data_IF_194874437136
#
_entry.id   IF_194874437136
#
_cell.length_a   1.000
_cell.length_b   1.000
_cell.length_c   1.000
_cell.angle_alpha   90.00
_cell.angle_beta   90.00
_cell.angle_gamma   90.00
#
_symmetry.space_group_name_H-M   'P 1'
#
loop_
_entity.id
_entity.type
_entity.pdbx_description
1 polymer ?
#
# COMPACT_ATOMS: atom_id res chain seq x y z
N UNK A 1 67.41 -79.15 -1.21
CA UNK A 1 66.32 -79.67 -0.17
C UNK A 1 65.65 -78.70 -1.17
N UNK A 2 64.34 -79.99 -1.78
CA UNK A 2 63.60 -81.22 -1.56
C UNK A 2 62.20 -80.91 -2.23
N UNK A 3 62.47 -81.47 -2.99
CA UNK A 3 63.07 -82.47 -3.86
C UNK A 3 61.41 -84.16 -3.55
N UNK A 4 60.63 -84.19 -4.57
CA UNK A 4 60.01 -85.63 -5.35
C UNK A 4 59.02 -85.04 -6.35
N UNK A 5 59.43 -85.17 -7.72
CA UNK A 5 58.37 -85.76 -8.70
C UNK A 5 58.91 -87.58 -8.54
N UNK A 6 58.12 -88.03 -10.00
CA UNK A 6 58.22 -89.81 -10.00
C UNK A 6 57.08 -90.39 -8.53
N UNK A 7 56.39 -91.70 -9.31
CA UNK A 7 56.45 -92.44 -10.61
C UNK A 7 55.09 -92.51 -11.51
N UNK A 8 54.68 -92.67 -12.59
CA UNK A 8 54.80 -93.54 -13.62
C UNK A 8 54.32 -94.44 -13.93
N UNK A 9 53.11 -94.93 -15.12
CA UNK A 9 53.13 -95.76 -15.69
C UNK A 9 51.69 -95.42 -16.86
N UNK A 10 52.23 -95.69 -18.02
CA UNK A 10 52.57 -96.65 -18.99
C UNK A 10 51.73 -97.85 -18.91
N UNK A 11 51.26 -98.73 -19.84
CA UNK A 11 50.94 -98.53 -21.25
C UNK A 11 49.89 -98.91 -21.67
N UNK A 12 49.25 -99.19 -22.89
CA UNK A 12 49.21 -98.80 -24.42
C UNK A 12 47.96 -98.80 -25.29
N UNK A 13 47.81 -97.98 -26.01
CA UNK A 13 47.00 -98.42 -27.21
C UNK A 13 46.24 -97.11 -27.86
N UNK A 14 47.03 -97.14 -28.92
CA UNK A 14 46.99 -96.72 -30.63
C UNK A 14 45.74 -96.57 -31.22
N UNK A 15 45.95 -94.99 -31.40
CA UNK A 15 46.32 -94.27 -32.59
C UNK A 15 45.52 -94.82 -34.30
N UNK A 16 45.67 -94.04 -34.30
CA UNK A 16 44.93 -93.49 -36.15
C UNK A 16 43.38 -93.12 -36.13
N UNK A 17 43.08 -92.29 -36.84
CA UNK A 17 43.47 -91.22 -38.20
C UNK A 17 41.98 -90.73 -38.21
N UNK A 18 41.39 -89.28 -38.54
CA UNK A 18 41.59 -88.50 -39.87
C UNK A 18 41.47 -87.45 -39.88
N UNK A 19 41.72 -86.76 -40.47
CA UNK A 19 42.25 -85.30 -41.22
C UNK A 19 41.66 -84.40 -42.08
N UNK A 20 40.54 -83.01 -41.18
CA UNK A 20 40.17 -82.38 -42.44
C UNK A 20 39.80 -81.45 -42.14
N UNK A 21 40.30 -80.28 -43.03
CA UNK A 21 41.04 -79.07 -43.04
C UNK A 21 39.75 -77.92 -43.39
N UNK A 22 39.68 -76.63 -42.81
CA UNK A 22 38.73 -75.80 -42.93
C UNK A 22 38.80 -74.27 -42.67
N UNK A 23 40.14 -73.40 -43.03
CA UNK A 23 39.52 -71.88 -43.23
C UNK A 23 39.23 -70.80 -42.13
N UNK A 24 40.09 -69.39 -42.04
CA UNK A 24 39.65 -68.33 -41.32
C UNK A 24 38.89 -67.59 -42.44
N UNK A 25 38.44 -66.90 -41.71
CA UNK A 25 38.64 -65.40 -41.08
C UNK A 25 38.38 -64.67 -40.40
N UNK A 26 38.95 -63.70 -39.49
CA UNK A 26 38.83 -63.08 -38.33
C UNK A 26 37.60 -62.06 -38.91
N UNK A 27 36.96 -61.26 -37.87
CA UNK A 27 35.99 -60.48 -37.72
C UNK A 27 36.42 -58.98 -36.05
N UNK A 28 36.96 -57.73 -36.12
CA UNK A 28 36.85 -56.91 -35.48
C UNK A 28 35.42 -56.61 -34.52
N UNK A 29 35.87 -57.06 -33.28
CA UNK A 29 34.63 -56.44 -32.15
C UNK A 29 35.66 -54.96 -31.65
N UNK A 30 34.57 -54.11 -32.31
CA UNK A 30 34.84 -52.68 -31.73
C UNK A 30 34.67 -52.65 -30.05
N UNK A 31 35.71 -51.52 -29.77
CA UNK A 31 35.16 -50.98 -28.57
C UNK A 31 33.96 -49.74 -27.95
N UNK A 32 33.10 -49.76 -27.19
CA UNK A 32 32.94 -48.43 -26.37
C UNK A 32 31.74 -48.02 -26.90
N UNK A 33 30.51 -47.96 -26.01
CA UNK A 33 30.04 -46.75 -25.72
C UNK A 33 28.82 -46.98 -24.56
N UNK A 34 28.53 -46.35 -23.28
CA UNK A 34 27.81 -46.80 -22.68
C UNK A 34 27.00 -45.69 -23.09
N UNK A 35 25.41 -46.10 -22.98
CA UNK A 35 24.19 -45.25 -24.23
C UNK A 35 23.69 -44.33 -22.56
N UNK A 36 24.28 -43.01 -22.38
CA UNK A 36 23.47 -42.20 -21.88
C UNK A 36 22.18 -42.11 -21.92
N UNK A 37 21.35 -42.34 -21.22
CA UNK A 37 20.03 -42.28 -21.41
C UNK A 37 19.45 -40.85 -21.02
N UNK A 38 18.95 -40.38 -22.04
CA UNK A 38 18.20 -39.25 -22.56
C UNK A 38 16.60 -39.25 -21.34
N UNK A 39 16.73 -38.43 -20.85
CA UNK A 39 15.23 -38.55 -20.23
C UNK A 39 14.18 -38.41 -21.44
N UNK A 40 13.04 -39.26 -21.62
CA UNK A 40 12.50 -39.09 -22.63
C UNK A 40 11.55 -37.77 -22.33
N UNK A 41 11.32 -37.13 -23.56
CA UNK A 41 10.97 -35.53 -23.85
C UNK A 41 9.44 -35.47 -23.29
N UNK A 42 8.60 -36.78 -22.91
CA UNK A 42 7.53 -36.68 -22.39
C UNK A 42 7.35 -36.59 -20.71
N UNK A 43 8.41 -37.27 -20.22
CA UNK A 43 8.69 -37.17 -18.64
C UNK A 43 9.22 -35.61 -18.27
N UNK A 44 9.59 -34.67 -19.34
CA UNK A 44 10.14 -33.57 -19.12
C UNK A 44 8.64 -32.28 -19.30
N UNK A 45 7.85 -32.82 -20.49
CA UNK A 45 6.66 -32.36 -20.56
C UNK A 45 5.67 -32.31 -19.97
N UNK A 46 5.44 -33.42 -18.83
CA UNK A 46 4.62 -33.91 -18.04
C UNK A 46 5.29 -32.86 -16.40
N UNK A 47 6.37 -32.91 -16.52
CA UNK A 47 6.85 -32.50 -15.05
C UNK A 47 6.69 -30.77 -15.28
N UNK A 48 6.57 -30.19 -16.78
CA UNK A 48 6.63 -28.40 -16.72
C UNK A 48 5.18 -28.25 -16.59
N UNK A 49 4.12 -29.28 -17.35
CA UNK A 49 3.01 -29.35 -17.48
C UNK A 49 2.67 -29.18 -15.57
N UNK A 50 2.97 -29.96 -14.94
CA UNK A 50 2.35 -30.21 -13.56
C UNK A 50 3.42 -28.59 -12.87
N UNK A 51 3.89 -28.10 -12.85
CA UNK A 51 5.03 -26.62 -12.23
C UNK A 51 3.78 -25.69 -12.90
N UNK A 52 3.69 -26.09 -14.50
CA UNK A 52 2.98 -24.62 -14.88
C UNK A 52 1.14 -24.45 -14.01
N UNK A 53 0.55 -25.82 -13.76
CA UNK A 53 -0.29 -25.60 -13.55
C UNK A 53 -0.49 -25.14 -11.83
N UNK A 54 0.21 -25.75 -11.40
CA UNK A 54 0.46 -25.26 -9.88
C UNK A 54 0.42 -23.80 -9.83
N UNK A 55 1.72 -23.35 -10.29
CA UNK A 55 1.91 -22.04 -10.37
C UNK A 55 0.44 -20.82 -10.87
N UNK A 56 -0.27 -21.59 -11.90
CA UNK A 56 -1.41 -21.16 -12.42
C UNK A 56 -2.34 -21.10 -11.10
N UNK A 57 -2.09 -22.24 -10.30
CA UNK A 57 -3.50 -22.18 -9.06
C UNK A 57 -3.09 -21.35 -7.97
N UNK A 58 -1.57 -21.37 -7.47
CA UNK A 58 -1.31 -20.44 -6.60
C UNK A 58 -0.92 -18.97 -6.76
N UNK A 59 -1.25 -18.52 -8.35
CA UNK A 59 -1.52 -17.40 -8.79
C UNK A 59 -3.11 -17.35 -8.31
N UNK A 60 -3.61 -18.03 -8.61
CA UNK A 60 -5.56 -17.50 -9.09
C UNK A 60 -6.52 -17.42 -7.51
N UNK A 61 -5.26 -18.28 -6.35
CA UNK A 61 -5.00 -18.62 -5.22
C UNK A 61 -5.26 -17.27 -4.69
N UNK A 62 -3.72 -16.76 -4.86
CA UNK A 62 -3.08 -15.03 -4.23
C UNK A 62 -3.97 -13.81 -4.97
N UNK A 63 -4.48 -13.86 -6.32
CA UNK A 63 -5.69 -13.01 -6.56
C UNK A 63 -6.52 -12.84 -5.52
N UNK A 64 -7.36 -14.13 -5.29
CA UNK A 64 -8.82 -14.33 -4.67
C UNK A 64 -8.97 -13.91 -3.26
N UNK A 65 -7.41 -14.20 -2.90
CA UNK A 65 -7.75 -13.67 -1.63
C UNK A 65 -7.11 -12.39 -0.98
N UNK A 66 -6.47 -11.85 -2.00
CA UNK A 66 -6.33 -10.33 -1.89
C UNK A 66 -7.69 -9.89 -1.97
N UNK A 67 -8.25 -9.62 -2.67
CA UNK A 67 -9.80 -9.47 -3.49
C UNK A 67 -10.57 -9.54 -2.19
N UNK A 68 -10.25 -10.86 -1.30
CA UNK A 68 -11.44 -11.26 -0.82
C UNK A 68 -10.77 -10.32 0.77
N UNK A 69 -9.60 -10.32 1.13
CA UNK A 69 -9.03 -9.33 2.02
C UNK A 69 -9.28 -7.87 1.72
N UNK A 70 -9.06 -7.69 0.79
CA UNK A 70 -9.56 -5.83 0.76
C UNK A 70 -11.00 -5.89 0.86
N UNK A 71 -11.85 -6.61 0.63
CA UNK A 71 -13.39 -6.13 0.39
C UNK A 71 -13.55 -5.83 2.07
N UNK A 72 -12.77 -7.51 3.55
CA UNK A 72 -12.86 -7.29 4.35
C UNK A 72 -12.55 -5.48 5.20
N UNK A 73 -11.22 -5.65 4.63
CA UNK A 73 -10.35 -4.34 4.89
C UNK A 73 -11.72 -3.05 4.66
N UNK A 74 -11.83 -2.61 3.61
CA UNK A 74 -13.24 -1.93 3.01
C UNK A 74 -13.90 -1.66 3.84
N UNK A 75 -14.50 -2.95 5.02
CA UNK A 75 -15.55 -2.91 5.67
C UNK A 75 -15.28 -2.37 6.79
N UNK A 76 -14.17 -2.76 7.47
CA UNK A 76 -13.45 -2.36 8.55
C UNK A 76 -12.99 -0.87 9.00
N UNK A 77 -12.53 -0.11 7.98
CA UNK A 77 -12.62 0.92 7.31
C UNK A 77 -13.68 2.20 7.27
N UNK A 78 -15.03 1.62 6.61
CA UNK A 78 -15.93 2.08 6.63
C UNK A 78 -16.64 2.04 8.12
N UNK A 79 -16.53 1.29 8.88
CA UNK A 79 -16.94 1.43 10.46
C UNK A 79 -15.94 2.08 11.36
N UNK A 80 -15.14 2.24 10.91
CA UNK A 80 -14.17 2.47 11.76
C UNK A 80 -14.01 4.26 11.97
N UNK A 81 -14.18 4.75 10.64
CA UNK A 81 -14.53 6.36 9.94
C UNK A 81 -15.76 6.55 9.91
N UNK A 82 -16.59 6.03 9.78
CA UNK A 82 -18.17 5.85 9.79
C UNK A 82 -18.45 6.70 8.78
N UNK A 83 -17.95 6.44 7.27
CA UNK A 83 -17.74 6.83 6.13
C UNK A 83 -19.17 5.88 5.31
N UNK A 84 -20.26 7.25 4.79
CA UNK A 84 -21.72 6.85 3.90
C UNK A 84 -21.24 5.74 3.26
N UNK A 85 -20.38 5.86 2.32
CA UNK A 85 -19.86 4.83 1.55
C UNK A 85 -19.15 4.08 1.61
N UNK A 86 -19.38 2.92 0.90
CA UNK A 86 -17.65 2.47 1.04
C UNK A 86 -16.51 2.44 0.61
N UNK A 87 -15.73 2.46 1.57
CA UNK A 87 -14.09 3.24 0.87
C UNK A 87 -13.68 1.91 0.05
N UNK A 88 -12.74 2.44 -0.88
CA UNK A 88 -12.13 1.54 -1.87
C UNK A 88 -10.32 1.48 -1.09
N UNK A 89 -10.18 0.12 -0.89
CA UNK A 89 -8.88 -0.73 -0.54
C UNK A 89 -8.15 -1.11 -1.46
N UNK A 90 -6.65 -1.20 -1.60
CA UNK A 90 -6.32 -1.95 -2.46
C UNK A 90 -4.39 -2.52 -1.73
N UNK A 91 -4.37 -3.64 -1.70
CA UNK A 91 -3.23 -4.20 -0.69
C UNK A 91 -2.28 -4.63 -2.17
N UNK A 92 -0.91 -3.71 -2.59
CA UNK A 92 -0.19 -3.43 -3.53
C UNK A 92 0.69 -4.94 -3.03
N UNK A 93 1.43 -5.24 -4.35
CA UNK A 93 2.78 -6.04 -4.24
C UNK A 93 2.28 -7.43 -5.18
N UNK A 94 3.64 -8.27 -5.69
CA UNK A 94 3.38 -9.57 -6.26
C UNK A 94 2.06 -10.51 -6.45
N UNK A 95 2.43 -10.80 -5.06
CA UNK A 95 1.95 -11.76 -4.02
C UNK A 95 1.88 -11.38 -2.80
N UNK A 96 -0.13 -11.82 -2.61
CA UNK A 96 -0.53 -11.28 -1.26
C UNK A 96 -0.32 -12.30 -0.17
N UNK A 97 -0.39 -14.04 -0.51
CA UNK A 97 -0.29 -15.03 0.32
C UNK A 97 0.97 -14.79 1.21
N UNK A 98 2.07 -14.49 1.11
CA UNK A 98 3.18 -14.68 1.82
C UNK A 98 3.04 -13.16 2.86
N UNK A 99 2.30 -12.50 1.78
CA UNK A 99 1.88 -10.58 2.94
C UNK A 99 1.36 -11.31 4.23
N UNK A 100 -0.07 -11.99 3.66
CA UNK A 100 -1.28 -12.37 4.70
C UNK A 100 -0.42 -13.61 5.80
N UNK A 101 0.30 -14.57 5.37
CA UNK A 101 0.93 -15.42 6.35
C UNK A 101 1.92 -14.69 7.30
N UNK A 102 2.87 -13.57 6.83
CA UNK A 102 3.22 -12.57 7.66
C UNK A 102 2.53 -11.97 8.97
N UNK A 103 1.47 -11.71 8.06
CA UNK A 103 0.33 -10.56 9.22
C UNK A 103 1.21 -8.88 8.82
N UNK A 104 1.76 -8.59 8.07
CA UNK A 104 2.58 -7.81 7.25
C UNK A 104 1.90 -7.47 6.11
N UNK A 105 1.70 -6.42 6.11
CA UNK A 105 1.32 -5.44 4.40
C UNK A 105 2.00 -4.77 4.05
N UNK A 106 3.01 -4.73 2.48
CA UNK A 106 4.08 -3.59 2.48
C UNK A 106 2.98 -2.38 2.38
N UNK A 107 2.24 -2.21 1.35
CA UNK A 107 1.78 -0.59 0.62
C UNK A 107 0.12 -1.42 0.65
N UNK A 108 -0.61 -0.27 1.22
CA UNK A 108 -2.20 -0.59 1.10
C UNK A 108 -2.26 0.59 1.24
N UNK A 109 -3.28 1.18 -0.15
CA UNK A 109 -3.99 2.26 -0.54
C UNK A 109 -5.34 2.03 0.27
N UNK A 110 -5.79 3.63 0.24
CA UNK A 110 -7.46 3.34 1.05
C UNK A 110 -7.49 4.79 0.21
N UNK A 111 -8.59 5.08 -0.27
CA UNK A 111 -9.94 6.00 -0.63
C UNK A 111 -10.93 6.65 0.13
N UNK A 112 -11.58 6.86 0.97
CA UNK A 112 -12.80 7.42 1.09
C UNK A 112 -12.92 8.63 0.95
N UNK A 113 -14.39 8.42 0.60
CA UNK A 113 -14.56 9.43 0.24
C UNK A 113 -16.30 10.08 1.01
N UNK A 114 -16.60 11.77 1.02
CA UNK A 114 -17.92 12.34 2.31
C UNK A 114 -17.30 11.93 3.46
N UNK A 115 -16.12 12.15 4.08
CA UNK A 115 -15.75 12.02 5.81
C UNK A 115 -16.32 12.91 6.13
N UNK A 116 -16.78 13.11 7.01
CA UNK A 116 -17.16 14.49 8.36
C UNK A 116 -16.50 14.25 9.45
N UNK A 117 -15.92 14.96 9.83
CA UNK A 117 -15.16 15.31 10.94
C UNK A 117 -16.10 16.25 11.73
N UNK A 118 -17.35 15.97 12.44
CA UNK A 118 -18.20 16.82 13.50
C UNK A 118 -18.84 17.26 11.91
N UNK A 119 -18.48 18.90 12.22
CA UNK A 119 -19.40 19.93 11.40
C UNK A 119 -18.48 20.18 10.49
N UNK A 120 -17.29 19.61 10.03
CA UNK A 120 -16.29 19.99 8.99
C UNK A 120 -16.51 18.75 8.37
N UNK A 121 -16.92 18.74 6.78
CA UNK A 121 -16.91 17.60 5.65
C UNK A 121 -16.12 17.67 4.62
N UNK A 122 -15.35 16.41 4.47
CA UNK A 122 -14.13 16.47 3.85
C UNK A 122 -14.14 15.41 2.81
N UNK A 123 -14.40 15.60 1.13
CA UNK A 123 -14.80 15.06 -0.16
C UNK A 123 -14.14 14.14 -0.74
N UNK A 124 -12.86 14.10 -0.12
CA UNK A 124 -12.15 12.51 -0.74
C UNK A 124 -10.94 12.98 0.42
N UNK A 125 -10.89 12.03 0.82
CA UNK A 125 -9.13 11.62 1.81
C UNK A 125 -8.53 10.22 0.85
N UNK A 126 -7.50 10.17 0.50
CA UNK A 126 -6.40 9.13 -0.12
C UNK A 126 -5.06 8.90 1.02
N UNK A 127 -5.25 7.82 1.46
CA UNK A 127 -3.92 7.09 2.61
C UNK A 127 -3.27 6.18 1.61
N UNK A 128 -2.28 6.74 1.73
CA UNK A 128 -0.89 5.37 1.46
C UNK A 128 -0.47 4.70 2.66
N UNK A 129 -0.61 3.65 3.18
CA UNK A 129 -0.11 2.95 4.29
C UNK A 129 0.71 2.24 3.77
N UNK A 130 2.28 2.06 4.80
CA UNK A 130 3.46 1.24 4.47
C UNK A 130 3.66 0.60 5.83
N UNK A 131 4.14 -0.53 5.88
CA UNK A 131 4.30 -1.14 7.07
C UNK A 131 3.27 -1.98 7.84
N UNK A 132 2.08 -2.59 7.29
CA UNK A 132 0.84 -2.35 8.53
C UNK A 132 0.75 -3.22 8.68
N UNK A 133 0.98 -3.86 9.77
CA UNK A 133 0.94 -4.82 10.59
C UNK A 133 -0.03 -5.15 11.40
N UNK A 134 -1.30 -6.22 10.53
CA UNK A 134 -2.75 -6.84 10.91
C UNK A 134 -2.23 -8.58 11.03
N UNK A 135 -1.99 -8.91 12.00
CA UNK A 135 -2.59 -10.56 11.89
C UNK A 135 -3.74 -11.22 11.13
N UNK A 136 -3.76 -12.14 10.26
CA UNK A 136 -4.87 -12.19 9.20
C UNK A 136 -5.84 -13.00 10.41
N UNK A 137 -5.53 -13.96 11.58
CA UNK A 137 -6.40 -14.36 12.62
C UNK A 137 -7.54 -13.36 13.22
N UNK A 138 -6.28 -12.22 13.52
CA UNK A 138 -7.29 -11.09 14.23
C UNK A 138 -8.87 -10.42 13.30
N UNK A 139 -7.91 -10.21 11.63
CA UNK A 139 -8.98 -10.15 10.99
C UNK A 139 -10.66 -10.65 10.42
N UNK A 140 -10.04 -12.34 10.57
CA UNK A 140 -11.16 -13.32 10.68
C UNK A 140 -12.08 -12.87 12.14
N UNK A 141 -11.64 -13.15 12.99
CA UNK A 141 -12.35 -13.15 14.35
C UNK A 141 -13.13 -11.62 14.59
N UNK A 142 -12.54 -10.61 14.41
CA UNK A 142 -13.56 -9.65 14.24
C UNK A 142 -12.64 -8.56 15.66
N UNK A 143 -11.85 -9.14 16.50
CA UNK A 143 -11.35 -9.21 17.39
C UNK A 143 -9.76 -8.28 17.26
N UNK A 144 -9.39 -7.53 16.17
CA UNK A 144 -8.34 -6.84 16.21
C UNK A 144 -7.89 -5.94 17.22
N UNK A 145 -6.62 -6.68 17.79
CA UNK A 145 -6.06 -5.84 18.70
C UNK A 145 -5.34 -4.26 17.91
N UNK A 146 -4.37 -3.80 18.38
CA UNK A 146 -4.12 -2.39 18.33
C UNK A 146 -3.40 -2.92 16.77
N UNK A 147 -3.90 -1.76 15.23
CA UNK A 147 -3.25 -2.15 14.72
C UNK A 147 -2.48 -1.19 14.38
N UNK A 148 -0.64 -1.60 13.53
CA UNK A 148 0.62 -1.20 13.80
C UNK A 148 0.82 -0.65 12.29
N UNK A 149 1.47 0.88 11.93
CA UNK A 149 1.38 1.43 10.72
C UNK A 149 3.04 1.90 10.62
N UNK A 150 3.90 1.75 10.50
CA UNK A 150 5.02 2.30 9.92
C UNK A 150 4.83 3.51 9.13
N UNK A 151 4.41 4.09 8.57
CA UNK A 151 4.74 5.03 7.59
C UNK A 151 3.21 5.09 7.07
N UNK A 152 2.60 6.69 7.19
CA UNK A 152 1.60 6.68 6.57
C UNK A 152 1.79 8.15 5.63
N UNK A 153 1.24 8.38 4.42
CA UNK A 153 1.16 9.52 3.92
C UNK A 153 -0.57 9.48 3.45
N UNK A 154 -1.11 10.55 3.51
CA UNK A 154 -2.27 10.93 3.34
C UNK A 154 -2.18 12.46 2.50
N UNK A 155 -3.48 12.37 1.33
CA UNK A 155 -3.81 13.48 0.92
C UNK A 155 -5.43 13.53 1.35
N UNK A 156 -6.64 14.88 1.54
CA UNK A 156 -7.16 14.84 1.85
C UNK A 156 -8.09 16.70 1.13
N UNK A 157 -8.70 16.28 0.26
CA UNK A 157 -9.50 17.47 -0.74
C UNK A 157 -11.17 17.90 0.26
N UNK A 158 -10.66 19.19 0.32
CA UNK A 158 -11.66 20.09 1.12
C UNK A 158 -12.02 21.31 0.27
N UNK A 159 -13.33 20.79 -0.39
CA UNK A 159 -14.31 22.18 -1.04
C UNK A 159 -14.39 23.27 -0.31
N UNK A 160 -14.35 24.15 -0.56
CA UNK A 160 -14.20 25.79 -0.07
C UNK A 160 -15.84 25.50 0.14
N UNK A 161 -16.95 25.46 -0.23
CA UNK A 161 -18.28 25.32 0.39
C UNK A 161 -18.47 24.42 1.50
N UNK A 162 -17.37 22.85 1.63
CA UNK A 162 -17.63 22.27 3.24
C UNK A 162 -17.13 23.13 4.10
N UNK A 163 -15.78 23.80 3.69
CA UNK A 163 -15.13 25.00 4.66
C UNK A 163 -16.42 26.23 4.98
N UNK A 164 -16.80 26.69 4.19
CA UNK A 164 -18.00 28.42 4.17
C UNK A 164 -18.95 27.29 5.19
N UNK A 165 -19.40 26.33 4.83
CA UNK A 165 -20.50 25.50 5.52
C UNK A 165 -19.91 25.50 7.49
N UNK A 166 -18.86 24.97 7.12
CA UNK A 166 -18.29 24.83 8.57
C UNK A 166 -18.70 26.51 9.21
N UNK A 167 -17.46 27.05 8.97
CA UNK A 167 -17.50 28.56 8.92
C UNK A 167 -18.73 28.85 9.59
N UNK A 168 -19.87 28.77 9.17
CA UNK A 168 -21.42 29.74 8.73
C UNK A 168 -21.72 28.58 10.77
N UNK A 169 -21.95 27.51 10.32
CA UNK A 169 -22.25 25.71 11.99
C UNK A 169 -21.52 26.49 12.75
N UNK A 170 -20.16 26.94 12.95
CA UNK A 170 -19.53 27.63 13.67
C UNK A 170 -19.62 29.12 14.52
N UNK A 171 -20.64 30.00 13.45
CA UNK A 171 -20.85 31.10 13.91
C UNK A 171 -19.90 32.13 13.56
N UNK A 172 -19.03 31.75 12.66
CA UNK A 172 -18.00 32.43 11.93
C UNK A 172 -18.45 33.46 10.52
N UNK A 173 -18.69 34.54 10.76
CA UNK A 173 -19.36 35.29 9.28
C UNK A 173 -18.39 35.64 8.69
N UNK A 174 -17.36 34.51 8.06
CA UNK A 174 -16.40 34.72 7.27
C UNK A 174 -16.52 33.55 5.99
N UNK A 175 -16.54 34.03 4.64
CA UNK A 175 -16.57 33.33 3.35
C UNK A 175 -15.37 32.93 2.92
N UNK A 176 -14.76 31.89 2.69
CA UNK A 176 -13.14 31.49 2.46
C UNK A 176 -13.57 31.23 0.71
N UNK A 177 -12.57 31.42 -0.21
CA UNK A 177 -12.67 31.25 -1.64
C UNK A 177 -11.46 31.45 -1.94
N UNK A 178 -11.15 31.01 -3.54
CA UNK A 178 -9.84 30.68 -4.29
C UNK A 178 -8.99 32.28 -3.94
N UNK A 179 -8.10 31.96 -3.72
CA UNK A 179 -6.87 33.39 -3.76
C UNK A 179 -6.04 33.21 -4.78
N UNK A 180 -4.60 33.86 -4.02
CA UNK A 180 -3.44 34.08 -4.93
C UNK A 180 -2.64 32.43 -4.75
N UNK A 181 -2.00 32.40 -5.53
CA UNK A 181 -1.25 30.68 -5.43
C UNK A 181 -0.34 29.89 -4.15
N UNK A 182 -0.58 30.96 -3.69
CA UNK A 182 0.06 30.73 -1.94
C UNK A 182 -0.79 30.97 -0.43
N UNK A 183 -2.35 31.31 -0.92
CA UNK A 183 -3.30 31.90 -0.12
C UNK A 183 -4.41 31.24 -0.76
N UNK A 184 -5.54 31.85 0.45
CA UNK A 184 -7.32 32.17 0.22
C UNK A 184 -7.76 33.11 0.14
N UNK A 185 -8.60 33.75 -0.50
CA UNK A 185 -9.28 34.85 -0.53
C UNK A 185 -10.56 34.75 1.17
N UNK A 186 -10.61 35.13 1.97
CA UNK A 186 -11.26 35.82 2.32
C UNK A 186 -12.25 37.06 2.49
N UNK A 187 -13.24 36.96 2.73
CA UNK A 187 -14.45 38.27 2.91
C UNK A 187 -15.44 37.94 3.91
N UNK A 188 -15.57 39.16 4.60
CA UNK A 188 -16.74 39.14 5.82
C UNK A 188 -17.06 40.14 6.16
N UNK A 189 -18.25 40.09 6.50
CA UNK A 189 -18.92 41.54 7.79
C UNK A 189 -18.47 41.29 9.51
N UNK A 190 -17.85 41.74 9.81
CA UNK A 190 -17.14 41.52 11.49
C UNK A 190 -17.47 41.99 12.31
N UNK A 191 -18.15 42.63 13.13
CA UNK A 191 -18.12 43.48 13.98
C UNK A 191 -16.78 44.12 14.98
N UNK A 192 -16.11 44.71 15.38
CA UNK A 192 -15.72 45.07 15.97
C UNK A 192 -15.98 46.78 16.53
N UNK A 193 -15.84 46.85 17.90
CA UNK A 193 -16.31 48.11 18.62
C UNK A 193 -17.65 48.67 18.39
N UNK A 194 -18.62 47.81 18.37
CA UNK A 194 -20.08 47.70 18.26
C UNK A 194 -20.03 48.60 16.97
N UNK A 195 -19.34 48.30 15.80
CA UNK A 195 -19.39 48.84 14.49
C UNK A 195 -19.08 47.37 13.38
N UNK A 196 -20.01 46.96 12.56
CA UNK A 196 -20.15 45.80 11.62
C UNK A 196 -19.01 46.78 10.38
N UNK A 197 -17.81 46.17 9.95
CA UNK A 197 -17.06 46.77 9.18
C UNK A 197 -16.87 45.39 7.78
N UNK A 198 -17.16 45.60 6.68
CA UNK A 198 -16.77 44.61 5.59
C UNK A 198 -15.62 44.50 5.15
N UNK A 199 -15.05 43.70 5.28
CA UNK A 199 -13.59 43.35 4.67
C UNK A 199 -13.35 41.97 3.82
N UNK A 200 -12.22 42.59 2.96
CA UNK A 200 -11.44 41.09 2.11
C UNK A 200 -10.29 41.22 2.61
N UNK A 201 -9.62 39.72 2.64
CA UNK A 201 -8.40 39.34 2.85
C UNK A 201 -7.39 38.76 1.79
N UNK A 202 -6.19 38.67 1.34
CA UNK A 202 -5.61 37.42 1.29
C UNK A 202 -5.21 36.71 2.42
N UNK A 203 -5.20 35.53 2.92
CA UNK A 203 -5.05 35.05 3.92
C UNK A 203 -3.93 33.45 3.80
N UNK A 204 -2.96 33.25 4.35
CA UNK A 204 -2.13 32.08 4.35
C UNK A 204 -2.60 31.38 5.18
N UNK A 205 -2.18 29.97 4.71
CA UNK A 205 -3.10 28.60 5.32
C UNK A 205 -1.53 27.88 5.57
N UNK A 206 -1.60 27.79 6.97
CA UNK A 206 -0.33 27.26 7.80
C UNK A 206 -0.41 25.66 8.48
N UNK A 207 -0.12 24.51 8.12
CA UNK A 207 -0.06 23.64 9.05
C UNK A 207 0.41 23.53 10.58
N UNK A 208 -0.49 23.54 11.37
CA UNK A 208 -0.59 23.92 12.91
C UNK A 208 -1.27 22.65 13.92
N UNK A 209 -0.68 21.51 14.39
CA UNK A 209 -0.77 20.80 15.16
C UNK A 209 -1.99 19.96 15.46
N UNK A 210 -2.46 19.26 13.98
CA UNK A 210 -4.15 18.86 13.47
C UNK A 210 -4.99 19.54 13.02
N UNK A 211 -4.31 20.94 13.19
CA UNK A 211 -5.46 22.15 12.40
C UNK A 211 -4.88 22.99 11.26
N UNK A 212 -5.90 23.27 10.32
CA UNK A 212 -5.43 24.67 9.85
C UNK A 212 -5.46 25.79 9.86
N UNK A 213 -4.40 26.38 10.18
CA UNK A 213 -4.35 28.25 10.54
C UNK A 213 -4.77 28.90 9.75
N UNK A 214 -5.63 29.53 9.91
CA UNK A 214 -5.63 30.87 8.76
C UNK A 214 -5.08 32.12 9.32
N UNK A 215 -4.06 32.83 8.58
CA UNK A 215 -3.92 33.68 8.78
C UNK A 215 -3.65 35.34 7.62
N UNK A 216 -4.75 36.48 7.84
CA UNK A 216 -4.56 37.16 7.17
C UNK A 216 -3.03 37.96 7.03
N UNK A 217 -3.27 38.34 5.56
CA UNK A 217 -1.47 39.05 5.25
C UNK A 217 -1.58 40.66 5.13
N UNK A 218 -3.12 40.63 4.01
CA UNK A 218 -3.45 42.02 4.12
C UNK A 218 -4.81 42.29 3.67
N UNK A 219 -4.94 43.61 3.99
CA UNK A 219 -6.44 43.69 4.69
C UNK A 219 -7.49 44.97 4.51
N UNK A 220 -8.07 44.63 3.53
CA UNK A 220 -8.92 45.43 2.52
C UNK A 220 -10.65 46.37 2.80
N UNK A 221 -10.45 46.78 3.28
CA UNK A 221 -11.74 47.36 4.19
C UNK A 221 -12.41 48.74 3.35
N UNK A 222 -13.98 48.47 3.36
CA UNK A 222 -14.76 49.77 3.12
C UNK A 222 -14.62 51.12 3.73
N UNK A 223 -13.94 50.95 4.64
CA UNK A 223 -13.41 52.64 5.19
C UNK A 223 -12.22 52.40 6.04
N UNK A 224 -11.87 53.53 6.08
CA UNK A 224 -10.16 53.90 6.88
C UNK A 224 -10.24 53.64 8.40
N UNK A 225 -10.03 52.47 8.38
CA UNK A 225 -9.33 52.38 10.00
C UNK A 225 -8.38 52.50 10.57
N UNK A 226 -8.31 53.14 12.17
CA UNK A 226 -7.25 53.17 12.31
C UNK A 226 -6.07 52.24 12.75
N UNK A 227 -4.92 52.21 13.70
CA UNK A 227 -4.06 50.87 13.44
C UNK A 227 -4.89 50.14 14.78
N UNK A 228 -5.49 50.55 15.63
CA UNK A 228 -5.89 49.43 16.84
C UNK A 228 -7.11 48.42 16.13
N UNK A 229 -8.38 49.62 15.62
CA UNK A 229 -9.04 49.11 14.53
C UNK A 229 -8.65 47.68 13.82
N UNK A 230 -8.10 48.37 12.63
CA UNK A 230 -7.32 47.05 12.11
C UNK A 230 -6.68 46.12 12.40
N UNK A 231 -5.98 46.12 13.98
CA UNK A 231 -5.25 44.67 14.43
C UNK A 231 -6.49 44.12 14.70
N UNK A 232 -7.44 44.67 15.75
CA UNK A 232 -8.23 44.30 16.11
C UNK A 232 -9.55 43.07 15.17
N UNK A 233 -9.60 44.37 13.75
CA UNK A 233 -10.00 43.34 12.49
C UNK A 233 -9.38 42.31 12.48
N UNK A 234 -7.95 42.11 12.08
CA UNK A 234 -6.99 41.18 11.61
C UNK A 234 -7.00 40.15 12.48
N UNK A 235 -7.33 40.23 13.85
CA UNK A 235 -7.48 38.89 14.85
C UNK A 235 -9.05 38.06 14.63
N UNK A 236 -10.34 38.90 14.18
CA UNK A 236 -11.30 38.19 13.52
C UNK A 236 -11.10 36.99 12.76
N UNK A 237 -10.18 37.55 11.40
CA UNK A 237 -10.19 37.12 10.49
C UNK A 237 -9.22 36.25 10.44
N UNK A 238 -8.57 35.94 11.92
CA UNK A 238 -7.71 34.79 12.40
C UNK A 238 -8.18 33.98 12.91
N UNK A 239 -8.11 32.40 12.24
CA UNK A 239 -8.81 31.04 12.82
C UNK A 239 -8.38 29.54 12.48
N UNK A 240 -8.31 28.86 13.37
CA UNK A 240 -7.96 27.45 13.20
C UNK A 240 -9.29 26.47 12.56
N UNK A 241 -9.24 26.28 11.40
CA UNK A 241 -10.21 24.86 11.25
C UNK A 241 -9.34 23.33 11.51
N UNK A 242 -10.26 22.88 12.94
CA UNK A 242 -9.24 21.70 13.60
C UNK A 242 -9.82 21.20 11.96
N UNK A 243 -8.80 20.09 11.52
CA UNK A 243 -9.31 18.99 10.78
C UNK A 243 -9.18 17.81 11.48
N UNK A 244 -8.66 17.61 12.65
CA UNK A 244 -8.46 16.64 13.38
C UNK A 244 -7.61 16.05 12.89
N UNK A 245 -6.84 14.51 13.17
CA UNK A 245 -6.46 13.77 12.94
C UNK A 245 -7.13 13.33 11.64
N UNK A 246 -6.45 13.34 10.38
CA UNK A 246 -6.85 12.09 9.31
C UNK A 246 -7.03 11.65 9.52
N UNK A 247 -7.69 10.11 9.47
CA UNK A 247 -7.84 8.80 10.07
C UNK A 247 -6.24 8.32 10.39
N UNK A 248 -5.16 8.45 9.75
CA UNK A 248 -4.29 7.50 9.45
C UNK A 248 -3.39 8.51 9.57
N UNK A 249 -3.06 9.72 9.69
CA UNK A 249 -2.36 11.04 9.38
C UNK A 249 -1.96 11.53 11.26
N UNK A 250 -0.56 11.71 11.61
CA UNK A 250 -0.71 12.46 13.00
C UNK A 250 -0.29 14.10 12.62
N UNK A 251 0.43 14.36 11.68
CA UNK A 251 0.80 15.79 11.42
C UNK A 251 0.74 16.06 10.06
N UNK A 252 0.53 17.47 10.13
CA UNK A 252 -0.18 17.86 8.76
C UNK A 252 0.96 18.49 8.28
N UNK A 253 1.65 18.42 6.94
CA UNK A 253 2.61 18.68 5.99
C UNK A 253 2.59 19.72 5.02
N UNK A 254 1.69 19.79 4.56
CA UNK A 254 1.46 20.87 3.73
C UNK A 254 -0.01 20.78 3.12
N UNK A 255 -0.43 22.46 2.82
CA UNK A 255 -1.78 22.56 2.50
C UNK A 255 -2.00 23.71 1.10
N UNK A 256 -2.59 23.09 -0.01
CA UNK A 256 -2.15 23.81 -1.16
C UNK A 256 -3.68 24.27 -1.64
N UNK A 257 -3.43 25.13 -1.56
CA UNK A 257 -4.89 26.16 -2.41
C UNK A 257 -5.10 25.65 -3.86
N UNK A 258 -6.31 25.24 -4.06
CA UNK A 258 -6.61 24.86 -5.64
C UNK A 258 -7.70 25.75 -5.90
N UNK A 259 -8.55 25.65 -7.17
CA UNK A 259 -9.26 26.28 -7.63
C UNK A 259 -11.16 26.05 -6.98
N UNK A 260 -11.25 25.08 -6.54
CA UNK A 260 -12.67 24.53 -5.73
C UNK A 260 -12.27 24.29 -4.29
N UNK A 261 -11.09 24.00 -4.07
CA UNK A 261 -11.16 23.71 -2.28
C UNK A 261 -9.53 23.44 -2.08
N UNK A 262 -9.17 23.00 -0.70
CA UNK A 262 -7.72 22.94 -0.59
C UNK A 262 -7.20 21.38 -0.61
N UNK A 263 -6.03 21.23 -1.10
CA UNK A 263 -5.78 20.58 -0.52
C UNK A 263 -4.89 20.08 0.47
N UNK A 264 -4.98 19.33 1.56
CA UNK A 264 -4.19 18.99 2.79
C UNK A 264 -3.08 17.94 2.65
N UNK A 265 -2.02 17.86 2.86
CA UNK A 265 -1.19 16.72 3.11
C UNK A 265 -1.19 16.32 4.24
N UNK A 266 -1.11 15.00 5.14
CA UNK A 266 -0.51 14.75 6.02
C UNK A 266 0.03 13.74 6.45
N UNK A 267 1.05 13.44 7.30
CA UNK A 267 2.13 11.76 7.80
C UNK A 267 2.29 11.37 8.99
N UNK A 268 2.14 10.19 8.79
CA UNK A 268 2.95 10.00 10.36
C UNK A 268 3.31 8.80 10.31
N UNK A 269 3.79 8.27 11.37
CA UNK A 269 5.22 7.39 11.59
C UNK A 269 4.90 6.60 13.11
N UNK A 270 4.79 4.92 12.84
CA UNK A 270 4.57 4.62 14.05
C UNK A 270 2.64 4.74 14.61
N UNK A 271 2.39 4.95 13.52
CA UNK A 271 0.79 4.83 13.96
C UNK A 271 0.32 3.98 14.10
N UNK A 272 -0.36 4.36 15.70
CA UNK A 272 -0.97 3.11 16.34
C UNK A 272 -2.74 3.18 16.22
N UNK A 273 -3.82 2.56 15.53
CA UNK A 273 -5.15 2.50 15.51
C UNK A 273 -5.70 1.86 16.19
N UNK A 274 -6.36 2.32 17.32
CA UNK A 274 -6.95 1.35 18.67
C UNK A 274 -8.62 1.59 17.84
N UNK A 275 -9.72 0.72 18.04
CA UNK A 275 -11.05 0.74 18.01
C UNK A 275 -11.72 1.78 19.51
#
# INVERSE_FOLDING_TARGET
MTGNEIQQDDQQDQQRDDQGDGEAPARRGTARRPGGRRPALGTIALGVSVVLGTALLLWGADWLARWGAESLLARNVQQATGAPERPSVHVRGTFFLPQLIRGRYGDVEITVHDLSSGPLHIEEVHAQLTGVHLPFHDVLVRNSGPVFIEGTVEEAFLSYDSLNHYLDVTGRPVTIGAGSQDGVRLTGTVEILGRSISAATQARLLPREGALAVQPTQLDTDTILDPASRLLLGQRFTFLVPLDPLPFGQRLTAVEPRGSGLLVRAQGTDVVIRR
#
